data_IF_262203971738
#
_entry.id   IF_262203971738
#
_cell.length_a   1.000
_cell.length_b   1.000
_cell.length_c   1.000
_cell.angle_alpha   90.00
_cell.angle_beta   90.00
_cell.angle_gamma   90.00
#
_symmetry.space_group_name_H-M   'P 1'
#
loop_
_entity.id
_entity.type
_entity.pdbx_description
1 polymer ?
#
# COMPACT_ATOMS: atom_id res chain seq x y z
N UNK A 1 30.67 32.42 -37.15
CA UNK A 1 32.09 33.54 -37.56
C UNK A 1 32.99 32.29 -35.87
N UNK A 2 33.75 31.25 -36.47
CA UNK A 2 34.80 30.47 -35.44
C UNK A 2 36.30 31.68 -35.58
N UNK A 3 36.39 32.62 -35.40
CA UNK A 3 37.08 33.77 -35.23
C UNK A 3 38.46 33.33 -34.31
N UNK A 4 39.73 33.40 -34.86
CA UNK A 4 41.11 33.00 -34.29
C UNK A 4 41.52 31.89 -34.48
N UNK A 5 42.70 31.43 -34.96
CA UNK A 5 43.15 29.79 -34.76
C UNK A 5 43.96 29.43 -33.45
N UNK A 6 44.07 30.52 -33.11
CA UNK A 6 44.23 29.87 -30.87
C UNK A 6 43.15 29.67 -30.47
N UNK A 7 41.87 30.66 -30.74
CA UNK A 7 40.54 29.73 -29.91
C UNK A 7 40.37 28.28 -30.45
N UNK A 8 40.62 28.09 -31.94
CA UNK A 8 40.42 26.69 -32.75
C UNK A 8 41.20 25.37 -32.16
N UNK A 9 42.45 25.51 -31.44
CA UNK A 9 43.41 25.05 -30.72
C UNK A 9 43.23 24.94 -29.42
N UNK A 10 42.80 26.06 -28.89
CA UNK A 10 41.90 26.05 -27.35
C UNK A 10 40.46 25.13 -27.36
N UNK A 11 39.95 24.95 -28.65
CA UNK A 11 39.17 24.07 -27.98
C UNK A 11 39.00 22.09 -28.48
N UNK A 12 39.92 22.55 -29.52
CA UNK A 12 40.86 21.32 -29.68
C UNK A 12 41.51 20.90 -28.41
N UNK A 13 42.13 21.51 -27.56
CA UNK A 13 42.82 20.78 -26.54
C UNK A 13 41.89 20.91 -25.60
N UNK A 14 40.63 21.19 -25.27
CA UNK A 14 39.81 21.11 -24.54
C UNK A 14 38.79 19.59 -24.83
N UNK A 15 38.72 19.51 -26.08
CA UNK A 15 37.72 18.56 -26.64
C UNK A 15 38.90 17.34 -26.20
N UNK A 16 40.01 17.36 -26.80
CA UNK A 16 41.16 16.45 -26.55
C UNK A 16 40.84 15.85 -25.19
N UNK A 17 41.00 16.47 -24.15
CA UNK A 17 40.94 16.39 -22.62
C UNK A 17 39.71 16.32 -22.11
N UNK A 18 38.70 15.90 -22.96
CA UNK A 18 37.59 15.99 -22.61
C UNK A 18 37.21 13.97 -22.74
N UNK A 19 37.19 13.99 -23.88
CA UNK A 19 37.84 12.85 -24.85
C UNK A 19 38.53 11.60 -23.86
N UNK A 20 39.90 12.45 -23.47
CA UNK A 20 41.14 11.44 -22.36
C UNK A 20 39.88 11.36 -21.24
N UNK A 21 39.35 12.43 -20.45
CA UNK A 21 38.91 11.97 -19.37
C UNK A 21 37.69 11.18 -19.86
N UNK A 22 36.74 11.12 -20.42
CA UNK A 22 35.58 10.16 -20.87
C UNK A 22 36.20 8.54 -20.88
N UNK A 23 37.35 8.64 -21.86
CA UNK A 23 38.05 7.18 -21.71
C UNK A 23 38.51 7.09 -20.90
N UNK A 24 39.40 7.43 -19.76
CA UNK A 24 39.92 6.90 -18.25
C UNK A 24 38.67 6.27 -17.56
N UNK A 25 37.20 7.39 -17.68
CA UNK A 25 36.15 6.91 -17.20
C UNK A 25 35.77 5.38 -17.23
N UNK A 26 35.75 5.18 -19.26
CA UNK A 26 35.66 4.13 -19.45
C UNK A 26 35.99 2.80 -19.12
N UNK A 27 37.69 3.19 -19.32
CA UNK A 27 38.33 1.95 -18.91
C UNK A 27 38.97 2.05 -17.99
N UNK A 28 37.88 2.50 -16.51
CA UNK A 28 38.01 2.40 -15.35
C UNK A 28 36.60 1.82 -15.13
N UNK A 29 35.52 1.74 -15.42
CA UNK A 29 34.17 0.93 -15.39
C UNK A 29 34.49 -0.17 -15.91
N UNK A 30 35.55 -0.37 -17.42
CA UNK A 30 35.53 -1.67 -17.68
C UNK A 30 36.93 -2.55 -16.22
N UNK A 31 37.58 -2.14 -16.11
CA UNK A 31 39.00 -2.46 -15.37
C UNK A 31 37.68 -3.38 -14.14
N UNK A 32 36.95 -2.26 -13.80
CA UNK A 32 36.44 -2.42 -12.19
C UNK A 32 35.01 -3.50 -12.37
N UNK A 33 34.32 -3.21 -13.13
CA UNK A 33 33.06 -4.27 -13.48
C UNK A 33 33.03 -5.00 -14.20
N UNK A 34 33.81 -5.62 -15.12
CA UNK A 34 33.71 -6.39 -16.20
C UNK A 34 34.71 -7.87 -15.56
N UNK A 35 33.67 -8.61 -16.05
CA UNK A 35 34.24 -10.44 -15.75
C UNK A 35 35.65 -11.05 -16.75
N UNK A 36 36.65 -11.33 -16.65
CA UNK A 36 37.47 -12.30 -17.64
C UNK A 36 38.39 -11.42 -17.42
N UNK A 37 39.55 -12.56 -18.52
CA UNK A 37 41.12 -12.11 -18.02
C UNK A 37 41.63 -11.41 -19.43
N UNK A 38 40.75 -11.22 -20.40
CA UNK A 38 41.04 -10.65 -21.94
C UNK A 38 40.15 -9.19 -21.99
N UNK A 39 40.81 -8.17 -22.67
CA UNK A 39 39.99 -6.76 -23.01
C UNK A 39 38.51 -7.10 -24.22
N UNK A 40 38.39 -8.36 -24.48
CA UNK A 40 37.53 -8.66 -25.72
C UNK A 40 36.37 -9.47 -24.23
N UNK A 41 36.71 -10.41 -23.70
CA UNK A 41 36.05 -11.28 -22.76
C UNK A 41 35.04 -10.17 -21.78
N UNK A 42 36.04 -8.95 -21.07
CA UNK A 42 35.49 -7.78 -20.13
C UNK A 42 34.52 -7.09 -21.26
N UNK A 43 34.32 -6.75 -22.43
CA UNK A 43 33.40 -6.19 -23.66
C UNK A 43 32.47 -6.79 -23.58
N UNK A 44 32.43 -8.04 -23.87
CA UNK A 44 31.62 -8.98 -23.76
C UNK A 44 30.75 -9.23 -22.73
N UNK A 45 31.32 -9.44 -21.89
CA UNK A 45 30.34 -9.59 -20.32
C UNK A 45 29.40 -8.09 -19.96
N UNK A 46 30.56 -6.94 -20.70
CA UNK A 46 29.43 -5.48 -20.37
C UNK A 46 28.43 -5.74 -20.88
N UNK A 47 28.01 -6.78 -22.38
CA UNK A 47 27.48 -6.63 -23.28
C UNK A 47 26.02 -7.48 -23.01
N UNK A 48 26.64 -8.61 -22.47
CA UNK A 48 25.96 -9.81 -22.02
C UNK A 48 24.90 -9.61 -20.95
N UNK A 49 24.96 -8.63 -19.77
CA UNK A 49 24.22 -8.64 -18.61
C UNK A 49 25.31 -8.73 -17.46
N UNK A 50 26.37 -9.73 -18.08
CA UNK A 50 27.17 -10.58 -17.02
C UNK A 50 28.13 -9.65 -16.33
N UNK A 51 27.44 -8.88 -15.84
CA UNK A 51 28.46 -7.59 -14.60
C UNK A 51 27.61 -7.73 -13.64
N UNK A 52 28.86 -8.14 -12.49
CA UNK A 52 28.32 -8.03 -11.11
C UNK A 52 27.47 -7.07 -10.32
N UNK A 53 26.45 -7.60 -10.25
CA UNK A 53 25.53 -6.46 -10.04
C UNK A 53 24.10 -6.08 -11.03
N UNK A 54 24.19 -6.81 -12.36
CA UNK A 54 22.98 -6.27 -13.06
C UNK A 54 21.75 -6.76 -12.99
N UNK A 55 21.67 -8.29 -12.35
CA UNK A 55 20.84 -8.99 -12.03
C UNK A 55 20.03 -8.04 -10.74
N UNK A 56 21.01 -7.91 -9.79
CA UNK A 56 20.32 -7.39 -8.96
C UNK A 56 19.40 -5.40 -9.09
N UNK A 57 20.11 -4.89 -9.83
CA UNK A 57 19.81 -3.70 -10.25
C UNK A 57 18.15 -4.26 -11.16
N UNK A 58 18.33 -5.05 -12.14
CA UNK A 58 17.39 -5.35 -12.78
C UNK A 58 15.82 -5.78 -11.95
N UNK A 59 16.30 -6.83 -10.79
CA UNK A 59 15.43 -7.27 -9.93
C UNK A 59 14.96 -5.95 -9.37
N UNK A 60 15.49 -4.76 -8.92
CA UNK A 60 15.04 -3.82 -7.77
C UNK A 60 13.90 -2.78 -9.01
N UNK A 61 14.35 -2.64 -10.28
CA UNK A 61 13.74 -1.91 -11.26
C UNK A 61 12.08 -2.80 -11.06
N UNK A 62 12.25 -4.06 -11.53
CA UNK A 62 11.17 -5.12 -11.77
C UNK A 62 10.45 -4.71 -10.54
N UNK A 63 10.83 -5.02 -9.28
CA UNK A 63 9.72 -4.87 -7.61
C UNK A 63 9.54 -3.37 -7.81
N UNK A 64 10.25 -2.49 -7.89
CA UNK A 64 9.73 -0.75 -7.43
C UNK A 64 8.44 -0.97 -8.97
N UNK A 65 8.62 -1.53 -9.84
CA UNK A 65 7.60 -1.61 -10.65
C UNK A 65 6.21 -2.04 -10.59
N UNK A 66 6.71 -3.28 -10.41
CA UNK A 66 5.60 -4.80 -9.76
C UNK A 66 4.29 -3.99 -8.68
N UNK A 67 5.30 -3.95 -7.43
CA UNK A 67 4.61 -3.03 -6.42
C UNK A 67 3.93 -1.86 -6.47
N UNK A 68 4.56 -1.37 -7.45
CA UNK A 68 3.81 0.41 -7.84
C UNK A 68 2.24 -0.31 -8.80
N UNK A 69 2.15 -0.78 -9.51
CA UNK A 69 1.14 -1.55 -10.25
C UNK A 69 0.59 -2.15 -9.64
N UNK A 70 0.56 -3.40 -8.88
CA UNK A 70 -0.07 -3.93 -8.14
C UNK A 70 -0.60 -2.70 -7.21
N UNK A 71 -0.25 -2.00 -6.14
CA UNK A 71 -0.76 -1.58 -5.00
C UNK A 71 -1.63 -0.16 -6.15
N UNK A 72 -1.34 0.32 -7.01
CA UNK A 72 -2.05 1.38 -7.64
C UNK A 72 -4.15 0.66 -8.08
N UNK A 73 -3.66 -0.94 -8.64
CA UNK A 73 -4.66 -1.19 -9.64
C UNK A 73 -5.37 -1.92 -8.33
N UNK A 74 -4.86 -2.82 -6.90
CA UNK A 74 -5.51 -3.24 -5.88
C UNK A 74 -6.56 -2.16 -5.13
N UNK A 75 -6.26 -0.60 -5.51
CA UNK A 75 -6.69 0.30 -5.16
C UNK A 75 -7.82 1.04 -5.72
N UNK A 76 -7.81 0.64 -7.08
CA UNK A 76 -8.70 1.60 -8.02
C UNK A 76 -9.76 0.52 -8.43
N UNK A 77 -10.87 0.62 -8.41
CA UNK A 77 -12.02 0.24 -8.78
C UNK A 77 -13.27 1.27 -9.14
N UNK A 78 -14.40 1.39 -9.79
CA UNK A 78 -15.53 2.06 -10.08
C UNK A 78 -16.62 1.48 -10.90
N UNK A 79 -17.57 1.96 -10.57
CA UNK A 79 -18.71 1.71 -11.33
C UNK A 79 -19.01 1.43 -12.96
N UNK A 80 -18.31 1.61 -13.45
CA UNK A 80 -18.11 1.72 -14.82
C UNK A 80 -17.48 0.13 -15.21
N UNK A 81 -16.33 -0.51 -14.56
CA UNK A 81 -15.82 -1.39 -14.35
C UNK A 81 -16.83 -3.04 -14.25
N UNK A 82 -17.83 -2.32 -13.66
CA UNK A 82 -19.07 -3.52 -13.65
C UNK A 82 -19.44 -4.19 -15.01
N UNK A 83 -19.66 -5.73 -14.62
CA UNK A 83 -20.34 -6.47 -15.71
C UNK A 83 -21.52 -6.48 -15.43
N UNK A 84 -22.60 -6.88 -16.38
CA UNK A 84 -23.81 -7.38 -15.84
C UNK A 84 -24.33 -8.31 -15.21
N UNK A 85 -23.50 -8.74 -14.62
CA UNK A 85 -23.88 -9.77 -13.40
C UNK A 85 -23.08 -9.13 -12.32
N UNK A 86 -22.21 -7.65 -12.31
CA UNK A 86 -21.95 -7.17 -11.42
C UNK A 86 -20.60 -7.48 -10.63
N UNK A 87 -20.31 -7.87 -11.28
CA UNK A 87 -18.58 -8.24 -11.53
C UNK A 87 -17.70 -7.19 -11.74
N UNK A 88 -16.49 -6.93 -11.01
CA UNK A 88 -15.37 -6.23 -11.41
C UNK A 88 -14.43 -7.03 -12.13
N UNK A 89 -14.38 -7.30 -13.51
CA UNK A 89 -13.69 -8.42 -14.33
C UNK A 89 -12.32 -7.49 -14.47
N UNK A 90 -12.17 -6.41 -14.65
CA UNK A 90 -10.93 -5.69 -15.09
C UNK A 90 -10.32 -5.74 -13.46
N UNK A 91 -10.95 -5.20 -12.77
CA UNK A 91 -10.13 -5.70 -11.07
C UNK A 91 -10.01 -7.28 -10.86
N UNK A 92 -10.34 -8.09 -11.31
CA UNK A 92 -10.06 -9.26 -11.03
C UNK A 92 -8.61 -9.93 -12.01
N UNK A 93 -8.24 -9.29 -12.91
CA UNK A 93 -7.21 -9.03 -13.51
C UNK A 93 -6.13 -8.41 -12.90
N UNK A 94 -6.01 -8.33 -11.53
CA UNK A 94 -5.21 -7.76 -10.51
C UNK A 94 -4.13 -9.00 -9.79
N UNK A 95 -4.93 -9.99 -10.13
CA UNK A 95 -4.62 -11.59 -9.60
C UNK A 95 -3.29 -12.04 -10.54
N UNK A 96 -2.95 -11.55 -12.01
CA UNK A 96 -2.26 -11.73 -12.81
C UNK A 96 -0.58 -11.40 -12.01
N UNK A 97 -0.69 -10.60 -11.27
CA UNK A 97 0.21 -9.94 -10.54
C UNK A 97 0.93 -10.24 -9.56
N UNK A 98 0.16 -11.30 -9.05
CA UNK A 98 0.37 -12.00 -7.32
C UNK A 98 0.38 -13.95 -7.63
N UNK A 99 1.34 -14.04 -6.69
CA UNK A 99 1.48 -15.68 -6.68
C UNK A 99 -0.23 -16.05 -6.70
N UNK A 100 0.15 -17.70 -7.38
CA UNK A 100 -1.31 -18.64 -7.08
C UNK A 100 -2.44 -18.43 -5.89
N UNK A 101 -1.53 -18.41 -4.40
CA UNK A 101 -1.77 -18.59 -3.29
C UNK A 101 -2.20 -17.14 -3.13
N UNK A 102 -1.76 -16.35 -3.55
CA UNK A 102 -2.44 -14.93 -3.05
C UNK A 102 -3.72 -14.59 -4.04
N UNK A 103 -3.64 -14.32 -5.22
CA UNK A 103 -4.48 -14.65 -5.87
C UNK A 103 -5.88 -15.45 -5.68
N UNK A 104 -5.85 -16.61 -4.70
CA UNK A 104 -6.72 -17.39 -4.28
C UNK A 104 -7.87 -16.62 -3.53
N UNK A 105 -6.60 -15.97 -2.44
CA UNK A 105 -7.47 -15.24 -1.13
C UNK A 105 -7.91 -13.74 -1.90
N UNK A 106 -7.34 -13.15 -3.04
CA UNK A 106 -7.72 -12.09 -3.43
C UNK A 106 -9.44 -12.61 -3.86
N UNK A 107 -9.19 -13.50 -4.75
CA UNK A 107 -10.67 -13.85 -5.64
C UNK A 107 -11.64 -13.89 -4.57
N UNK A 108 -12.00 -14.71 -3.33
CA UNK A 108 -12.61 -14.93 -2.07
C UNK A 108 -12.61 -13.48 -1.86
N UNK A 109 -12.16 -12.62 -1.59
CA UNK A 109 -12.84 -11.64 -1.56
C UNK A 109 -12.58 -10.32 -1.86
N UNK A 110 -12.73 -10.29 -3.31
CA UNK A 110 -12.92 -9.15 -5.01
C UNK A 110 -14.88 -9.27 -4.21
N UNK A 111 -15.63 -9.89 -3.81
CA UNK A 111 -17.14 -9.92 -3.85
C UNK A 111 -17.06 -8.54 -2.43
N UNK A 112 -16.36 -8.17 -2.14
CA UNK A 112 -16.62 -7.19 -1.08
C UNK A 112 -16.63 -5.74 -1.70
N UNK A 113 -16.00 -5.44 -3.18
CA UNK A 113 -15.30 -4.24 -3.86
C UNK A 113 -16.89 -4.46 -4.68
N UNK A 114 -17.13 -5.44 -5.40
CA UNK A 114 -17.92 -5.57 -6.10
C UNK A 114 -19.14 -5.30 -5.75
N UNK A 115 -19.71 -6.14 -4.61
CA UNK A 115 -21.11 -5.44 -3.79
C UNK A 115 -21.14 -4.02 -2.99
N UNK A 116 -19.66 -3.45 -2.80
CA UNK A 116 -20.09 -1.78 -2.53
C UNK A 116 -20.19 -1.07 -3.74
N UNK A 117 -19.99 -1.46 -4.41
CA UNK A 117 -19.61 -0.80 -6.10
C UNK A 117 -20.91 -1.08 -6.51
N UNK A 118 -21.50 -1.77 -6.80
CA UNK A 118 -22.79 -2.26 -6.90
C UNK A 118 -23.73 -2.00 -6.13
N UNK A 119 -24.35 -1.90 -4.78
CA UNK A 119 -24.60 -1.39 -4.12
C UNK A 119 -24.75 0.27 -3.71
N UNK A 120 -23.78 0.57 -4.01
CA UNK A 120 -23.47 2.18 -3.28
C UNK A 120 -23.02 3.36 -5.02
N UNK A 121 -22.76 2.66 -5.63
CA UNK A 121 -21.71 2.90 -6.81
C UNK A 121 -20.93 4.00 -6.37
N UNK A 122 -19.97 3.21 -5.67
CA UNK A 122 -18.69 3.99 -5.00
C UNK A 122 -17.83 3.46 -5.93
N UNK A 123 -16.72 4.71 -6.28
CA UNK A 123 -15.31 4.58 -6.82
C UNK A 123 -14.06 4.14 -6.00
N UNK A 124 -13.22 4.18 -5.78
CA UNK A 124 -11.94 4.00 -5.59
C UNK A 124 -10.70 4.18 -6.34
N UNK A 125 -9.76 5.42 -5.75
CA UNK A 125 -9.05 5.63 -7.07
C UNK A 125 -7.64 5.48 -6.05
N UNK A 126 -6.77 4.70 -6.31
CA UNK A 126 -5.45 4.45 -5.46
C UNK A 126 -4.34 5.21 -6.33
N UNK A 127 -3.48 6.54 -5.71
CA UNK A 127 -2.37 7.21 -6.19
C UNK A 127 -1.46 6.59 -5.37
N UNK A 128 -0.04 6.08 -6.07
CA UNK A 128 1.52 5.82 -5.38
C UNK A 128 1.97 7.22 -5.98
N UNK A 129 2.66 7.77 -4.73
CA UNK A 129 3.64 8.81 -4.64
C UNK A 129 5.03 8.22 -4.58
N UNK A 130 4.82 7.01 -3.67
CA UNK A 130 6.40 6.57 -3.10
C UNK A 130 6.68 5.19 -3.41
N UNK A 131 7.62 4.02 -3.87
CA UNK A 131 8.05 2.81 -3.85
C UNK A 131 9.79 3.30 -2.89
N UNK A 132 9.65 1.78 -2.26
CA UNK A 132 10.92 1.72 -2.19
C UNK A 132 11.24 0.36 -1.74
N UNK A 133 12.56 -0.87 -1.91
CA UNK A 133 12.91 -1.45 -1.66
C UNK A 133 13.12 -1.76 -0.19
N UNK A 134 12.72 -2.40 0.47
CA UNK A 134 13.59 -2.97 1.87
C UNK A 134 14.27 -4.07 2.07
N UNK A 135 13.83 -5.04 1.89
CA UNK A 135 15.22 -6.03 1.40
C UNK A 135 14.76 -6.98 -0.12
N UNK A 136 15.58 -7.43 -0.42
CA UNK A 136 15.74 -8.30 -1.39
C UNK A 136 16.81 -9.45 -1.57
N UNK A 137 16.46 -10.98 -1.80
CA UNK A 137 17.21 -11.64 -1.84
C UNK A 137 16.62 -12.36 -3.21
N UNK A 138 17.63 -13.62 -3.18
CA UNK A 138 17.49 -14.60 -4.78
C UNK A 138 16.12 -14.68 -4.81
N UNK A 139 15.11 -14.93 -4.37
CA UNK A 139 13.86 -15.39 -4.40
C UNK A 139 12.75 -14.69 -3.91
N UNK A 140 13.14 -13.59 -3.22
CA UNK A 140 12.02 -13.43 -2.24
C UNK A 140 12.37 -11.40 -2.08
N UNK A 141 11.59 -10.63 -1.36
CA UNK A 141 11.45 -9.36 -1.59
C UNK A 141 10.68 -8.57 -0.49
N UNK A 142 10.82 -7.46 -0.10
CA UNK A 142 10.23 -6.39 1.06
C UNK A 142 10.24 -5.09 0.41
N UNK A 143 8.89 -4.95 -0.76
CA UNK A 143 8.97 -3.11 -0.87
C UNK A 143 7.82 -2.47 -0.09
N UNK A 144 8.34 -1.45 -0.02
CA UNK A 144 7.39 -0.40 0.92
C UNK A 144 6.81 0.34 -0.04
N UNK A 145 5.33 0.39 -0.18
CA UNK A 145 4.52 1.50 -1.22
C UNK A 145 3.74 2.39 -0.11
N UNK A 146 3.63 3.69 -0.16
CA UNK A 146 3.26 4.69 0.01
C UNK A 146 2.43 5.36 -1.22
N UNK A 147 0.82 5.49 -0.71
CA UNK A 147 -0.03 6.13 -1.66
C UNK A 147 -0.87 7.00 -0.96
N UNK A 148 -2.49 7.42 -1.57
CA UNK A 148 -3.43 7.58 -1.10
C UNK A 148 -4.58 7.19 -1.65
N UNK A 149 -5.64 6.26 -1.29
CA UNK A 149 -7.06 5.68 -1.86
C UNK A 149 -7.91 7.32 -1.40
N UNK A 150 -8.64 7.55 -2.71
CA UNK A 150 -9.60 8.60 -2.39
C UNK A 150 -11.42 7.47 -2.84
N UNK A 151 -11.86 7.37 -1.86
CA UNK A 151 -13.09 7.29 -2.04
C UNK A 151 -14.23 8.20 -2.23
N UNK A 152 -15.24 7.78 -3.69
CA UNK A 152 -16.17 8.63 -3.75
C UNK A 152 -17.46 8.18 -4.41
N UNK A 153 -18.79 8.66 -4.30
CA UNK A 153 -20.34 8.50 -3.96
C UNK A 153 -20.90 9.15 -4.92
N UNK A 154 -21.61 8.80 -5.86
CA UNK A 154 -23.02 9.46 -6.58
C UNK A 154 -23.30 10.30 -5.87
N UNK A 155 -23.70 11.70 -5.71
CA UNK A 155 -24.58 12.94 -5.59
C UNK A 155 -26.34 11.38 -4.65
N UNK A 156 -26.54 11.74 -3.59
CA UNK A 156 -28.18 11.32 -3.30
C UNK A 156 -28.84 11.99 -4.48
N UNK A 157 -29.85 11.31 -5.07
CA UNK A 157 -30.94 11.83 -5.47
C UNK A 157 -31.80 13.29 -5.25
N UNK A 158 -31.70 14.19 -5.71
CA UNK A 158 -32.88 15.26 -5.37
C UNK A 158 -31.30 16.61 -4.68
N UNK A 159 -30.10 16.35 -4.69
CA UNK A 159 -28.84 17.09 -3.88
C UNK A 159 -28.11 17.64 -5.14
N UNK A 160 -28.04 17.42 -6.39
CA UNK A 160 -27.14 18.04 -7.21
C UNK A 160 -27.39 19.33 -6.71
N UNK A 161 -25.88 19.32 -6.40
CA UNK A 161 -25.42 20.95 -5.83
C UNK A 161 -25.17 22.00 -7.04
N UNK A 162 -26.31 23.33 -6.58
CA UNK A 162 -26.11 24.40 -7.22
C UNK A 162 -24.56 24.42 -7.87
N UNK A 163 -24.46 23.99 -8.89
CA UNK A 163 -23.00 24.59 -9.68
C UNK A 163 -23.01 25.80 -9.86
N UNK A 164 -22.31 26.74 -8.88
CA UNK A 164 -22.50 28.57 -8.92
C UNK A 164 -21.27 28.35 -9.76
N UNK A 165 -21.40 29.01 -10.97
CA UNK A 165 -20.38 29.59 -12.18
C UNK A 165 -18.62 28.79 -12.15
N UNK A 166 -19.25 27.82 -13.20
CA UNK A 166 -17.48 28.04 -14.05
C UNK A 166 -17.43 27.26 -15.13
N UNK A 167 -17.32 28.53 -16.43
CA UNK A 167 -17.33 28.99 -17.63
C UNK A 167 -17.44 27.53 -18.62
N UNK A 168 -18.07 28.28 -19.62
CA UNK A 168 -17.77 27.51 -21.05
C UNK A 168 -16.39 27.29 -21.53
N UNK A 169 -16.16 25.61 -20.94
CA UNK A 169 -15.53 25.04 -22.17
C UNK A 169 -15.92 23.47 -22.65
N UNK A 170 -16.26 23.80 -23.71
CA UNK A 170 -16.96 22.42 -23.98
C UNK A 170 -15.84 21.41 -24.51
N UNK A 171 -15.73 20.20 -23.55
CA UNK A 171 -14.55 19.54 -23.58
C UNK A 171 -14.30 18.53 -22.75
N UNK A 172 -15.46 18.27 -21.68
CA UNK A 172 -14.90 16.50 -20.92
C UNK A 172 -16.07 15.53 -20.69
N UNK A 173 -15.89 14.66 -21.06
CA UNK A 173 -17.10 13.43 -20.83
C UNK A 173 -16.79 13.02 -19.07
N UNK A 174 -17.93 13.66 -18.28
CA UNK A 174 -18.14 12.96 -17.25
C UNK A 174 -17.01 13.29 -16.28
N UNK A 175 -16.99 14.40 -15.89
CA UNK A 175 -16.00 15.20 -15.31
C UNK A 175 -16.53 14.99 -13.57
N UNK A 176 -15.52 15.00 -12.72
CA UNK A 176 -15.54 14.56 -11.36
C UNK A 176 -17.10 15.13 -10.49
N UNK A 177 -17.88 16.21 -11.09
CA UNK A 177 -18.63 17.06 -10.31
C UNK A 177 -20.12 17.10 -9.66
N UNK A 178 -20.03 15.28 -10.01
CA UNK A 178 -21.71 14.61 -9.72
C UNK A 178 -21.47 13.75 -8.42
N UNK A 179 -20.07 13.97 -7.98
CA UNK A 179 -19.26 12.27 -7.04
C UNK A 179 -18.86 13.60 -5.73
N UNK A 180 -19.37 13.20 -4.71
CA UNK A 180 -18.88 13.38 -3.16
C UNK A 180 -17.75 12.76 -3.03
N UNK A 181 -16.64 13.24 -2.60
CA UNK A 181 -15.46 12.64 -2.06
C UNK A 181 -15.05 12.72 -1.14
N UNK A 182 -14.60 11.53 -0.65
CA UNK A 182 -14.10 11.40 1.19
C UNK A 182 -13.04 11.86 1.51
N UNK A 183 -12.27 12.62 0.11
CA UNK A 183 -10.89 12.89 0.31
C UNK A 183 -9.83 11.77 0.81
N UNK A 184 -9.10 12.23 0.12
CA UNK A 184 -7.47 11.36 0.38
C UNK A 184 -7.29 10.90 1.17
N UNK A 185 -7.23 10.10 1.49
CA UNK A 185 -6.72 9.34 3.10
C UNK A 185 -5.42 8.33 2.40
N UNK A 186 -4.69 8.55 3.07
CA UNK A 186 -3.13 7.56 3.48
C UNK A 186 -2.83 6.20 3.48
N UNK A 187 -2.33 5.26 2.80
CA UNK A 187 -1.72 4.08 3.21
C UNK A 187 -0.73 3.81 2.83
N UNK A 188 0.39 3.14 3.76
CA UNK A 188 1.04 2.82 3.86
C UNK A 188 1.47 0.75 3.90
N UNK A 189 2.14 0.16 2.99
CA UNK A 189 1.73 -1.01 2.40
C UNK A 189 2.92 -1.41 2.51
N UNK A 190 3.61 -2.60 3.34
CA UNK A 190 4.28 -3.38 3.17
C UNK A 190 4.13 -4.34 2.46
N UNK A 191 4.42 -4.74 1.00
CA UNK A 191 4.53 -5.76 -0.36
C UNK A 191 5.37 -7.04 -0.43
N UNK A 192 5.13 -8.28 0.28
CA UNK A 192 6.14 -9.14 0.16
C UNK A 192 6.08 -9.68 -1.23
N UNK A 193 6.96 -9.62 -2.02
CA UNK A 193 7.17 -10.43 -3.29
C UNK A 193 7.97 -12.30 -3.27
N UNK A 194 7.80 -12.83 -4.14
CA UNK A 194 8.63 -13.77 -4.10
C UNK A 194 8.71 -14.10 -5.81
N UNK A 195 10.01 -14.89 -5.96
CA UNK A 195 10.30 -14.86 -7.46
C UNK A 195 9.83 -16.31 -8.05
N UNK A 196 8.91 -16.56 -8.68
CA UNK A 196 8.25 -17.81 -9.07
C UNK A 196 9.08 -17.98 -10.71
N UNK A 197 9.84 -19.18 -11.23
CA UNK A 197 10.02 -19.31 -12.59
C UNK A 197 10.94 -18.13 -13.20
N UNK A 198 11.78 -17.55 -12.11
CA UNK A 198 12.37 -16.59 -12.93
C UNK A 198 11.94 -15.02 -12.90
N UNK A 199 9.71 -14.91 -12.55
CA UNK A 199 9.26 -13.99 -12.59
C UNK A 199 8.97 -13.19 -11.07
N UNK A 200 9.25 -12.27 -10.88
CA UNK A 200 8.64 -11.62 -9.50
C UNK A 200 7.00 -11.88 -9.83
N UNK A 201 6.77 -12.31 -8.32
CA UNK A 201 4.99 -11.99 -7.84
C UNK A 201 4.47 -11.65 -6.27
N UNK A 202 3.47 -10.69 -6.45
CA UNK A 202 3.09 -10.51 -4.86
C UNK A 202 2.83 -12.15 -4.11
N UNK A 203 3.21 -11.81 -3.49
CA UNK A 203 2.61 -13.28 -2.40
C UNK A 203 1.97 -12.35 -1.26
N UNK A 204 2.35 -11.17 -0.69
CA UNK A 204 1.34 -10.83 0.18
C UNK A 204 1.17 -8.95 0.12
N UNK A 205 0.15 -8.86 1.03
CA UNK A 205 0.27 -7.17 1.24
C UNK A 205 -0.11 -6.86 2.78
N UNK A 206 0.57 -5.95 3.22
CA UNK A 206 0.32 -5.81 4.83
C UNK A 206 0.25 -4.18 4.83
N UNK A 207 -0.86 -3.53 5.39
CA UNK A 207 -1.04 -2.10 5.88
C UNK A 207 -0.81 -1.64 7.06
N UNK A 208 0.44 -1.05 7.19
CA UNK A 208 1.24 -0.59 7.75
C UNK A 208 0.30 0.11 8.94
N UNK A 209 -0.81 0.94 8.95
CA UNK A 209 -1.51 1.53 9.18
C UNK A 209 -2.64 1.26 10.22
N UNK A 210 -2.86 -0.08 10.02
CA UNK A 210 -4.25 -0.76 10.41
C UNK A 210 -4.52 -1.17 11.73
N UNK A 211 -2.85 -1.98 12.09
CA UNK A 211 -2.93 -2.96 12.94
C UNK A 211 -3.63 -4.22 12.75
N UNK A 212 -3.87 -4.81 11.91
CA UNK A 212 -4.84 -5.89 11.34
C UNK A 212 -3.57 -6.72 10.61
N UNK A 213 -3.62 -8.44 10.66
CA UNK A 213 -2.68 -8.82 10.32
C UNK A 213 -2.88 -8.64 8.81
N UNK A 214 -1.74 -9.34 7.97
CA UNK A 214 -1.63 -9.53 6.26
C UNK A 214 -2.74 -9.76 5.38
N UNK A 215 -2.73 -9.10 4.17
CA UNK A 215 -4.29 -9.61 4.02
C UNK A 215 -3.81 -10.86 3.28
N UNK A 216 -2.99 -11.86 3.37
CA UNK A 216 -2.81 -13.26 3.22
C UNK A 216 -3.36 -14.19 4.42
N UNK A 217 -3.23 -13.61 5.11
CA UNK A 217 -3.58 -14.24 6.76
C UNK A 217 -5.23 -14.29 7.15
N UNK A 218 -5.63 -15.26 7.12
CA UNK A 218 -6.89 -14.91 8.20
C UNK A 218 -7.13 -14.24 9.33
N UNK A 219 -8.15 -12.99 9.48
CA UNK A 219 -8.62 -12.34 10.44
C UNK A 219 -9.35 -13.05 11.08
N UNK A 220 -9.29 -14.50 11.65
CA UNK A 220 -9.73 -14.94 12.48
C UNK A 220 -9.79 -14.12 13.87
N UNK A 221 -10.54 -13.74 14.51
CA UNK A 221 -10.41 -12.58 15.97
C UNK A 221 -9.99 -14.09 16.13
N UNK A 222 -8.73 -14.15 17.03
CA UNK A 222 -8.37 -15.38 17.78
C UNK A 222 -9.65 -15.26 19.05
N UNK A 223 -10.19 -16.32 19.42
CA UNK A 223 -11.48 -16.38 20.16
C UNK A 223 -10.47 -16.13 21.64
N UNK A 224 -10.81 -14.97 21.97
CA UNK A 224 -10.32 -14.81 23.67
C UNK A 224 -10.06 -16.44 24.34
N UNK A 225 -9.12 -17.17 24.16
CA UNK A 225 -8.83 -18.36 24.68
C UNK A 225 -9.64 -18.50 26.16
N UNK A 226 -10.57 -19.22 26.22
CA UNK A 226 -11.44 -20.04 26.97
C UNK A 226 -10.54 -19.50 28.57
N UNK A 227 -10.85 -18.01 29.50
CA UNK A 227 -11.52 -17.97 30.47
C UNK A 227 -12.51 -18.33 30.99
N UNK A 228 -12.28 -19.66 31.27
CA UNK A 228 -13.30 -20.51 32.17
C UNK A 228 -14.63 -19.13 32.96
N UNK A 229 -15.87 -19.05 33.11
CA UNK A 229 -16.02 -18.23 33.98
C UNK A 229 -15.74 -18.90 35.60
N UNK A 230 -14.88 -17.95 36.04
CA UNK A 230 -13.98 -18.67 37.58
C UNK A 230 -15.31 -18.22 38.85
N UNK A 231 -15.86 -19.61 38.67
CA UNK A 231 -16.54 -20.49 39.75
C UNK A 231 -15.49 -20.68 40.78
N UNK A 232 -15.15 -19.61 41.30
CA UNK A 232 -14.69 -19.97 43.14
C UNK A 232 -15.67 -18.85 43.46
N UNK A 233 -16.31 -19.80 45.05
CA UNK A 233 -16.89 -18.96 45.82
C UNK A 233 -16.28 -17.54 46.59
N UNK A 234 -16.52 -16.52 46.74
CA UNK A 234 -16.14 -15.49 47.28
C UNK A 234 -17.14 -16.08 48.89
N UNK A 235 -16.53 -16.47 49.94
CA UNK A 235 -17.12 -16.95 51.24
C UNK A 235 -17.58 -15.44 51.98
N UNK A 236 -18.70 -15.86 52.26
CA UNK A 236 -18.99 -15.13 53.55
C UNK A 236 -18.14 -14.94 54.98
N UNK A 237 -17.55 -13.52 55.08
CA UNK A 237 -17.40 -13.42 56.42
C UNK A 237 -18.39 -13.77 57.72
N UNK A 238 -18.44 -14.89 57.98
CA UNK A 238 -19.05 -14.77 59.37
C UNK A 238 -18.58 -14.83 60.26
N UNK A 239 -19.39 -13.71 61.49
CA UNK A 239 -18.29 -13.07 62.40
C UNK A 239 -19.65 -12.16 63.36
N UNK A 240 -20.32 -12.73 63.85
CA UNK A 240 -21.13 -12.41 65.13
C UNK A 240 -20.74 -11.78 66.53
N UNK A 241 -21.13 -11.37 66.91
CA UNK A 241 -21.86 -11.89 68.53
C UNK A 241 -23.55 -11.01 68.72
N UNK A 242 -23.57 -12.61 68.63
CA UNK A 242 -24.59 -12.62 70.09
C UNK A 242 -25.42 -11.15 71.21
N UNK A 243 -26.87 -11.46 70.85
CA UNK A 243 -27.90 -11.28 72.04
C UNK A 243 -27.95 -9.24 72.61
N UNK A 244 -29.39 -9.85 72.89
CA UNK A 244 -29.96 -8.61 73.44
C UNK A 244 -31.46 -7.80 73.08
N UNK A 245 -32.52 -9.01 73.62
CA UNK A 245 -33.73 -7.88 73.29
C UNK A 245 -34.34 -7.25 74.07
N UNK A 246 -35.04 -5.79 74.37
CA UNK A 246 -35.73 -5.34 74.84
C UNK A 246 -36.52 -3.56 74.73
N UNK A 247 -37.29 -3.45 73.68
CA UNK A 247 -38.55 -2.34 73.99
C UNK A 247 -38.62 -2.40 75.26
N UNK A 248 -38.55 -1.45 76.26
CA UNK A 248 -39.45 -0.46 75.67
C UNK A 248 -38.94 1.09 76.01
N UNK A 249 -39.70 2.27 75.65
CA UNK A 249 -40.28 3.49 76.10
C UNK A 249 -40.04 4.90 75.80
N UNK A 250 -41.20 5.92 75.43
CA UNK A 250 -41.46 6.58 75.15
C UNK A 250 -40.91 7.69 76.37
N UNK A 251 -40.38 8.47 76.23
CA UNK A 251 -41.25 9.74 77.28
C UNK A 251 -41.64 11.04 76.90
N UNK A 252 -43.27 10.97 76.97
CA UNK A 252 -43.86 12.57 76.77
C UNK A 252 -43.19 13.73 77.34
N UNK A 253 -43.02 15.18 77.44
CA UNK A 253 -43.83 15.70 77.03
C UNK A 253 -43.96 17.40 76.67
N UNK A 254 -44.58 17.80 76.07
CA UNK A 254 -44.89 19.09 75.73
C UNK A 254 -44.05 20.73 75.46
N UNK A 255 -44.95 21.28 74.95
CA UNK A 255 -44.99 23.02 75.18
C UNK A 255 -44.09 24.20 74.01
N UNK A 256 -44.31 24.92 73.48
CA UNK A 256 -45.98 25.48 73.65
C UNK A 256 -46.09 26.57 72.46
N UNK A 257 -47.27 26.56 72.37
CA UNK A 257 -48.22 28.15 72.15
C UNK A 257 -47.43 29.39 71.83
N UNK A 258 -47.92 29.67 70.37
CA UNK A 258 -48.52 30.62 69.37
C UNK A 258 -48.24 30.91 68.40
#
# INVERSE_FOLDING_TARGET
>A
MIGSPARRRAILAVLVLVIAACLGTIALVVTTRSAGDGLGDRLSSLQDDDVPGATDAKDREQLLTLSRQFATRFNTYDPSMLDDAGKLPEYADVADLMTPKFAEVFSDNIGYAEATVAQTGAASEGTVYAVGVDSVDGDSAEVLVAGTIELSYPFPEGQQGEGDDAGDDAGDPATDEDRISSGAQRFRYQVSLVKIDGNWLVDDLDDIDDGLPPFSQPSIPEDSQGQPPSTDPAESPSGAPTTGSTEPSQPETEEGDQ
#
